data_IF_888876126356
#
_entry.id   IF_888876126356
#
_cell.length_a   1.000
_cell.length_b   1.000
_cell.length_c   1.000
_cell.angle_alpha   90.00
_cell.angle_beta   90.00
_cell.angle_gamma   90.00
#
_symmetry.space_group_name_H-M   'P 1'
#
loop_
_entity.id
_entity.type
_entity.pdbx_description
1 polymer ?
#
# COMPACT_ATOMS: atom_id res chain seq x y z
N UNK A 1 -43.05 10.73 -17.78
CA UNK A 1 -42.73 9.31 -18.02
C UNK A 1 -41.13 9.20 -17.93
N UNK A 2 -40.37 9.84 -17.35
CA UNK A 2 -39.05 9.89 -16.99
C UNK A 2 -38.36 8.81 -16.58
N UNK A 3 -37.86 7.98 -17.49
CA UNK A 3 -36.91 6.75 -17.00
C UNK A 3 -35.54 7.49 -16.98
N UNK A 4 -35.51 7.66 -15.51
CA UNK A 4 -33.83 7.91 -15.02
C UNK A 4 -33.52 6.87 -14.25
N UNK A 5 -32.38 6.17 -14.19
CA UNK A 5 -31.86 5.73 -13.09
C UNK A 5 -31.92 3.70 -13.14
N UNK A 6 -30.22 3.33 -13.90
CA UNK A 6 -29.90 1.86 -13.28
C UNK A 6 -29.34 1.54 -14.00
N UNK A 7 -28.05 2.29 -14.97
CA UNK A 7 -26.92 2.36 -15.51
C UNK A 7 -26.14 2.42 -14.79
N UNK A 8 -26.13 3.79 -14.32
CA UNK A 8 -24.94 4.32 -13.34
C UNK A 8 -24.66 3.17 -11.74
N UNK A 9 -25.65 2.84 -11.00
CA UNK A 9 -25.12 2.42 -9.78
C UNK A 9 -24.99 0.86 -10.47
N UNK A 10 -24.57 0.21 -11.09
CA UNK A 10 -24.11 -1.05 -11.46
C UNK A 10 -22.64 -0.56 -12.10
N UNK A 11 -22.19 0.10 -13.02
CA UNK A 11 -20.73 0.68 -12.42
C UNK A 11 -20.21 1.08 -11.12
N UNK A 12 -20.45 1.45 -10.03
CA UNK A 12 -19.97 1.78 -9.23
C UNK A 12 -19.77 0.87 -8.29
N UNK A 13 -20.77 -0.26 -8.28
CA UNK A 13 -20.70 -1.70 -7.84
C UNK A 13 -19.66 -2.90 -8.30
N UNK A 14 -19.43 -2.68 -10.01
CA UNK A 14 -18.58 -3.59 -10.75
C UNK A 14 -17.11 -2.94 -10.06
N UNK A 15 -16.98 -1.56 -9.74
CA UNK A 15 -15.72 -0.90 -9.79
C UNK A 15 -15.56 -1.52 -8.09
N UNK A 16 -16.56 -1.48 -7.68
CA UNK A 16 -15.87 -1.51 -5.75
C UNK A 16 -15.75 -3.25 -6.03
N UNK A 17 -16.54 -4.24 -6.76
CA UNK A 17 -16.29 -5.90 -6.91
C UNK A 17 -14.97 -6.24 -7.31
N UNK A 18 -14.37 -5.24 -8.45
CA UNK A 18 -12.95 -5.54 -9.67
C UNK A 18 -12.21 -5.08 -8.21
N UNK A 19 -12.39 -3.64 -7.04
CA UNK A 19 -11.73 -3.83 -6.39
C UNK A 19 -11.40 -4.71 -4.69
N UNK A 20 -11.97 -5.75 -5.20
CA UNK A 20 -12.15 -6.97 -4.17
C UNK A 20 -12.30 -8.52 -4.47
N UNK A 21 -11.56 -8.60 -5.71
CA UNK A 21 -11.42 -10.60 -5.80
C UNK A 21 -11.61 -11.28 -3.98
N UNK A 22 -12.64 -11.49 -3.73
CA UNK A 22 -12.98 -12.30 -2.88
C UNK A 22 -11.55 -13.68 -2.65
N UNK A 23 -10.79 -14.37 -1.88
CA UNK A 23 -10.84 -15.44 -2.02
C UNK A 23 -11.40 -16.06 -0.60
N UNK A 24 -12.07 -17.74 -0.88
CA UNK A 24 -12.62 -17.62 0.28
C UNK A 24 -12.53 -18.01 1.73
N UNK A 25 -13.25 -18.05 2.35
CA UNK A 25 -13.30 -17.68 3.71
C UNK A 25 -11.84 -18.30 4.24
N UNK A 26 -11.53 -17.23 5.27
CA UNK A 26 -10.81 -18.12 5.97
C UNK A 26 -11.40 -17.84 7.69
N UNK A 27 -10.76 -19.19 7.91
CA UNK A 27 -11.35 -19.02 9.63
C UNK A 27 -10.84 -17.87 10.59
N UNK A 28 -11.94 -17.41 11.34
CA UNK A 28 -11.51 -16.32 11.97
C UNK A 28 -10.92 -15.83 12.81
N UNK A 29 -9.85 -17.07 13.25
CA UNK A 29 -9.22 -16.65 14.34
C UNK A 29 -7.63 -17.05 13.45
N UNK A 30 -7.06 -16.90 12.33
CA UNK A 30 -6.36 -17.35 11.39
C UNK A 30 -6.01 -16.01 10.27
N UNK A 31 -5.15 -15.48 9.91
CA UNK A 31 -4.83 -14.59 9.00
C UNK A 31 -5.26 -14.76 7.48
N UNK A 32 -6.09 -14.11 6.90
CA UNK A 32 -6.71 -13.95 5.79
C UNK A 32 -5.59 -14.20 4.65
N UNK A 33 -5.72 -14.51 3.31
CA UNK A 33 -4.43 -13.95 2.22
C UNK A 33 -4.46 -12.30 2.25
N UNK A 34 -3.32 -11.78 2.65
CA UNK A 34 -3.13 -11.02 2.72
C UNK A 34 -2.29 -10.40 1.88
N UNK A 35 -3.28 -10.26 0.56
CA UNK A 35 -3.11 -9.86 -0.80
C UNK A 35 -3.81 -8.58 -0.81
N UNK A 36 -3.15 -7.56 -1.84
CA UNK A 36 -3.76 -6.57 -2.77
C UNK A 36 -3.75 -6.99 -4.36
N UNK A 37 -5.15 -7.28 -4.79
CA UNK A 37 -5.29 -7.44 -6.12
C UNK A 37 -4.24 -8.90 -6.33
N UNK A 38 -4.30 -9.73 -5.67
CA UNK A 38 -3.61 -10.77 -5.82
C UNK A 38 -2.02 -10.73 -5.88
N UNK A 39 -1.81 -10.01 -5.27
CA UNK A 39 0.08 -9.61 -4.44
C UNK A 39 -0.14 -9.68 -3.29
N UNK A 40 0.96 -10.56 -2.84
CA UNK A 40 1.41 -10.71 -1.53
C UNK A 40 2.69 -10.32 -1.09
N UNK A 41 2.91 -10.01 0.54
CA UNK A 41 3.96 -9.92 0.99
C UNK A 41 4.71 -11.61 0.80
N UNK A 42 6.09 -11.50 0.85
CA UNK A 42 6.94 -12.74 0.27
C UNK A 42 7.01 -13.29 -1.17
N UNK A 43 6.25 -12.71 -2.22
CA UNK A 43 6.68 -12.91 -3.64
C UNK A 43 7.72 -11.73 -3.96
N UNK A 44 8.68 -12.51 -5.26
CA UNK A 44 9.48 -12.13 -5.61
C UNK A 44 9.59 -10.65 -6.48
N UNK A 45 10.23 -10.30 -6.45
CA UNK A 45 10.03 -9.05 -7.78
C UNK A 45 9.92 -9.67 -9.02
N UNK A 46 10.39 -10.59 -9.36
CA UNK A 46 9.74 -11.39 -11.06
C UNK A 46 8.30 -11.52 -11.24
N UNK A 47 7.59 -12.03 -10.18
CA UNK A 47 6.49 -12.44 -9.81
C UNK A 47 5.47 -10.98 -9.52
N UNK A 48 5.69 -10.21 -8.87
CA UNK A 48 5.00 -8.99 -8.53
C UNK A 48 5.10 -8.06 -10.16
N UNK A 49 6.11 -7.60 -10.85
CA UNK A 49 6.19 -7.09 -11.88
C UNK A 49 5.20 -7.99 -12.84
N UNK A 50 5.74 -9.13 -13.12
CA UNK A 50 4.73 -9.70 -14.24
C UNK A 50 3.10 -9.62 -13.75
N UNK A 51 3.36 -9.62 -12.89
CA UNK A 51 1.27 -10.06 -12.23
C UNK A 51 0.94 -8.14 -12.38
N UNK A 52 1.81 -7.19 -12.27
CA UNK A 52 1.35 -5.52 -12.42
C UNK A 52 1.64 -5.59 -13.83
N UNK A 53 2.55 -5.87 -14.65
CA UNK A 53 2.55 -5.68 -16.16
C UNK A 53 1.03 -6.25 -17.13
N UNK A 54 0.54 -7.64 -16.34
CA UNK A 54 -0.63 -7.70 -16.89
C UNK A 54 -1.56 -7.10 -16.68
N UNK A 55 -1.80 -6.63 -15.78
CA UNK A 55 -2.98 -5.38 -15.72
C UNK A 55 -3.18 -4.44 -16.56
N UNK A 56 -4.15 -3.91 -17.24
CA UNK A 56 -4.74 -3.24 -18.39
C UNK A 56 -5.18 -2.05 -17.67
N UNK A 57 -5.37 -2.48 -16.15
CA UNK A 57 -6.18 -0.54 -15.19
C UNK A 57 -4.78 0.24 -14.42
N UNK A 58 -3.33 0.27 -14.84
CA UNK A 58 -2.61 0.35 -14.53
C UNK A 58 -1.55 0.35 -15.54
N UNK A 59 -1.01 2.08 -16.08
CA UNK A 59 -0.63 2.27 -17.38
C UNK A 59 0.77 2.09 -17.34
N UNK A 60 1.72 2.79 -16.27
CA UNK A 60 3.04 2.64 -16.17
C UNK A 60 3.73 1.67 -14.68
N UNK A 61 4.47 0.69 -15.10
CA UNK A 61 5.11 0.16 -14.30
C UNK A 61 6.60 0.46 -14.36
N UNK A 62 7.18 1.01 -13.52
CA UNK A 62 8.48 1.73 -13.05
C UNK A 62 8.97 1.14 -11.89
N UNK A 63 10.56 1.24 -11.70
CA UNK A 63 11.51 0.85 -10.71
C UNK A 63 12.18 1.74 -10.00
N UNK A 64 12.14 1.57 -8.49
CA UNK A 64 13.45 3.05 -8.29
C UNK A 64 14.15 2.04 -7.39
N UNK A 65 15.09 2.62 -7.38
CA UNK A 65 16.55 2.11 -6.59
C UNK A 65 16.45 1.97 -5.18
N UNK A 66 16.10 2.77 -4.71
CA UNK A 66 15.80 3.25 -2.86
C UNK A 66 14.47 3.15 -2.50
N UNK A 67 14.19 2.57 -1.24
CA UNK A 67 13.06 3.15 -0.11
C UNK A 67 13.47 3.53 1.15
N UNK A 68 13.70 2.27 1.62
CA UNK A 68 14.33 2.23 2.97
C UNK A 68 15.80 2.23 3.53
N UNK A 69 16.53 1.76 2.55
CA UNK A 69 18.50 1.41 2.84
C UNK A 69 18.62 2.30 1.74
N UNK A 70 20.07 3.13 1.73
CA UNK A 70 20.72 3.69 0.75
C UNK A 70 21.53 2.78 0.18
N UNK A 71 21.45 2.45 -1.33
CA UNK A 71 22.23 1.17 -1.95
C UNK A 71 23.78 1.66 -1.63
N UNK A 72 23.92 2.24 -1.67
CA UNK A 72 25.68 3.19 -1.72
C UNK A 72 26.14 2.64 -3.23
N UNK A 73 25.67 2.75 -4.11
CA UNK A 73 25.94 2.63 -5.34
C UNK A 73 25.82 0.85 -5.82
N UNK A 74 25.12 0.16 -5.44
CA UNK A 74 24.77 -1.40 -5.27
C UNK A 74 23.58 -1.03 -6.22
N UNK A 75 23.00 -1.96 -7.64
CA UNK A 75 21.91 -1.38 -8.17
C UNK A 75 21.02 -2.14 -7.74
N UNK A 76 20.27 -1.87 -6.63
CA UNK A 76 18.99 -2.21 -5.81
C UNK A 76 18.12 -2.26 -6.24
N UNK A 77 16.85 -2.73 -6.50
CA UNK A 77 15.58 -2.41 -6.63
C UNK A 77 14.56 -2.61 -5.59
N UNK A 78 14.41 -1.37 -4.89
CA UNK A 78 13.42 -1.25 -3.84
C UNK A 78 11.94 -0.78 -3.76
N UNK A 79 11.84 -0.45 -4.70
CA UNK A 79 10.46 -0.34 -5.61
C UNK A 79 10.24 -0.84 -6.45
N UNK A 80 8.80 -1.11 -6.61
CA UNK A 80 8.44 -1.10 -7.85
C UNK A 80 6.45 -0.31 -7.59
N UNK A 81 6.23 0.35 -8.72
CA UNK A 81 5.53 1.50 -8.71
C UNK A 81 4.56 1.06 -9.70
N UNK A 82 2.98 0.57 -10.24
CA UNK A 82 2.46 0.76 -10.75
C UNK A 82 1.16 1.85 -11.07
N UNK A 83 0.61 2.37 -11.98
CA UNK A 83 0.29 3.48 -12.15
C UNK A 83 -0.59 3.97 -13.46
N UNK A 84 -1.53 4.86 -13.07
CA UNK A 84 -2.56 5.46 -14.38
C UNK A 84 -2.49 6.68 -14.66
N UNK A 85 -1.66 7.27 -13.54
CA UNK A 85 -1.53 8.92 -13.54
C UNK A 85 -0.56 9.04 -14.98
N UNK A 86 -0.66 11.00 -15.44
CA UNK A 86 0.08 11.14 -15.99
C UNK A 86 1.68 11.64 -15.99
N UNK A 87 2.30 12.04 -16.26
CA UNK A 87 3.25 12.83 -16.26
C UNK A 87 3.53 14.10 -15.72
N UNK A 88 3.89 14.60 -14.59
CA UNK A 88 4.18 16.05 -14.45
C UNK A 88 4.34 16.97 -15.36
N UNK A 89 4.12 18.00 -15.69
CA UNK A 89 5.13 18.85 -16.87
C UNK A 89 6.51 19.07 -16.12
N UNK A 90 6.94 19.79 -16.78
CA UNK A 90 8.39 20.03 -16.32
C UNK A 90 8.59 21.67 -16.26
N UNK A 91 9.06 21.47 -14.66
CA UNK A 91 8.49 23.35 -14.31
C UNK A 91 7.17 23.15 -13.18
N UNK A 92 6.69 22.04 -13.36
CA UNK A 92 4.89 22.19 -12.73
C UNK A 92 5.43 21.77 -11.30
N UNK A 93 5.29 22.92 -10.60
CA UNK A 93 5.34 23.02 -8.99
C UNK A 93 4.13 22.57 -7.82
N UNK A 94 5.05 21.43 -7.08
CA UNK A 94 4.44 20.78 -6.11
C UNK A 94 3.31 21.56 -5.15
N UNK A 95 1.78 21.91 -5.60
CA UNK A 95 0.85 22.12 -5.53
C UNK A 95 0.40 21.30 -4.50
N UNK A 96 -0.18 21.55 -3.66
CA UNK A 96 -0.69 20.83 -2.36
C UNK A 96 -2.37 20.55 -2.39
N UNK A 97 -3.00 19.85 -2.70
CA UNK A 97 -4.21 20.21 -2.85
C UNK A 97 -5.28 18.78 -1.84
N UNK A 98 -5.69 19.30 -1.12
CA UNK A 98 -6.10 18.49 0.08
C UNK A 98 -4.72 17.83 1.22
N UNK A 99 -4.96 16.63 1.16
CA UNK A 99 -4.37 15.85 1.37
C UNK A 99 -3.01 15.25 0.69
N UNK A 100 -3.12 15.43 -0.53
CA UNK A 100 -2.09 15.33 -1.74
C UNK A 100 -1.51 16.87 -2.31
N UNK A 101 -0.78 16.17 -3.40
CA UNK A 101 -0.11 16.80 -4.23
C UNK A 101 -0.98 17.10 -5.56
N UNK A 102 -0.45 18.11 -5.97
CA UNK A 102 -1.18 17.98 -7.80
C UNK A 102 -0.22 17.23 -8.73
N UNK A 103 1.10 17.46 -8.42
CA UNK A 103 2.75 16.80 -8.58
C UNK A 103 2.43 15.70 -7.18
N UNK A 104 2.70 14.06 -7.27
CA UNK A 104 3.03 13.57 -6.05
C UNK A 104 4.67 13.14 -6.20
N UNK A 105 5.63 13.59 -5.34
CA UNK A 105 6.84 13.22 -6.17
C UNK A 105 6.50 12.29 -4.24
N UNK A 106 6.86 10.75 -4.83
CA UNK A 106 6.92 9.85 -3.84
C UNK A 106 8.61 9.82 -3.37
N UNK A 107 9.02 8.90 -2.67
CA UNK A 107 10.07 8.73 -2.03
C UNK A 107 10.48 7.74 -2.99
N UNK A 108 12.14 7.69 -2.77
CA UNK A 108 12.91 6.49 -3.72
C UNK A 108 13.18 7.13 -5.10
N UNK A 109 13.06 8.12 -5.45
CA UNK A 109 13.39 9.04 -6.93
C UNK A 109 11.83 8.61 -8.25
N UNK A 110 11.17 7.63 -7.46
CA UNK A 110 9.65 7.50 -8.73
C UNK A 110 9.73 8.74 -9.15
N UNK A 111 9.07 8.49 -10.38
CA UNK A 111 8.67 9.69 -11.49
C UNK A 111 7.39 10.32 -11.05
N UNK A 112 7.27 11.90 -10.84
CA UNK A 112 6.40 12.83 -10.30
C UNK A 112 5.25 12.34 -10.99
N UNK A 113 3.89 11.89 -10.93
CA UNK A 113 2.38 12.06 -11.47
C UNK A 113 1.68 12.81 -10.98
N UNK A 114 0.52 12.91 -12.03
CA UNK A 114 -0.98 14.03 -11.52
C UNK A 114 -1.88 13.03 -11.88
N UNK A 115 -2.98 13.39 -11.45
CA UNK A 115 -4.66 12.79 -12.28
C UNK A 115 -4.55 10.97 -11.62
N UNK A 116 -4.22 10.89 -10.90
CA UNK A 116 -4.04 9.42 -10.19
C UNK A 116 -5.37 9.00 -10.23
N UNK A 117 -6.09 7.89 -10.73
CA UNK A 117 -6.99 7.21 -9.83
C UNK A 117 -6.59 5.95 -9.57
N UNK A 118 -5.46 4.93 -10.01
CA UNK A 118 -4.87 3.98 -9.23
C UNK A 118 -4.03 3.93 -9.02
N UNK A 119 -3.40 3.48 -7.58
CA UNK A 119 -1.80 3.49 -7.86
C UNK A 119 -1.53 1.85 -6.99
N UNK A 120 -0.61 0.91 -7.15
CA UNK A 120 0.03 0.21 -6.36
C UNK A 120 1.78 0.43 -6.41
N UNK A 121 2.10 0.40 -5.09
CA UNK A 121 3.59 0.85 -4.61
C UNK A 121 4.01 -0.98 -3.85
N UNK A 122 5.01 -1.44 -4.24
CA UNK A 122 5.77 -2.61 -3.55
C UNK A 122 6.96 -2.47 -3.10
N UNK A 123 6.80 -2.05 -2.38
CA UNK A 123 8.20 -2.38 -1.35
C UNK A 123 9.17 -3.68 -1.46
N UNK A 124 10.43 -3.62 -1.78
CA UNK A 124 11.59 -4.80 -1.95
C UNK A 124 12.43 -4.83 -0.70
N UNK A 125 12.77 -5.83 -0.48
CA UNK A 125 14.24 -6.02 0.11
C UNK A 125 14.92 -7.16 -0.63
N UNK A 126 16.13 -7.04 -0.31
CA UNK A 126 17.04 -8.03 -0.83
C UNK A 126 18.23 -7.70 -1.81
N UNK A 127 19.50 -8.85 -1.86
CA UNK A 127 20.18 -8.47 -2.86
C UNK A 127 19.53 -8.40 -4.68
N UNK A 128 19.88 -8.28 -6.06
CA UNK A 128 19.50 -8.19 -7.03
C UNK A 128 19.35 -10.04 -7.45
N UNK A 129 17.75 -10.19 -7.63
CA UNK A 129 17.97 -11.56 -7.83
C UNK A 129 16.93 -12.24 -6.78
N UNK A 130 17.32 -11.91 -5.63
CA UNK A 130 16.99 -12.45 -4.22
C UNK A 130 15.84 -11.26 -3.74
N UNK A 131 14.90 -10.26 -4.09
CA UNK A 131 14.15 -9.60 -3.90
C UNK A 131 12.70 -10.05 -3.68
N UNK A 132 12.66 -9.73 -2.23
CA UNK A 132 10.87 -10.68 -1.90
C UNK A 132 10.35 -9.06 -1.56
N UNK A 133 8.97 -9.24 -1.79
CA UNK A 133 8.15 -8.39 -1.40
C UNK A 133 7.79 -8.29 0.26
N UNK A 134 8.27 -7.03 0.85
CA UNK A 134 7.79 -6.55 2.24
C UNK A 134 6.43 -5.99 2.29
N UNK A 135 6.24 -4.90 1.83
CA UNK A 135 4.93 -4.04 2.16
C UNK A 135 4.51 -3.99 0.90
N UNK A 136 3.03 -3.73 0.58
CA UNK A 136 2.33 -3.81 -0.38
C UNK A 136 1.26 -2.40 -0.12
N UNK A 137 1.37 -1.14 -1.07
CA UNK A 137 0.24 -0.08 -1.22
C UNK A 137 -0.61 -0.47 -2.23
N UNK A 138 -1.73 0.22 -2.01
CA UNK A 138 -2.68 0.26 -3.18
C UNK A 138 -3.58 1.47 -2.46
N UNK A 139 -4.05 2.48 -3.61
CA UNK A 139 -4.79 3.71 -3.55
C UNK A 139 -5.57 3.77 -4.37
N UNK A 140 -6.91 3.88 -4.09
CA UNK A 140 -7.57 4.19 -5.49
C UNK A 140 -8.20 5.33 -5.20
N UNK A 141 -8.49 6.33 -6.03
CA UNK A 141 -9.24 8.11 -5.96
C UNK A 141 -10.70 7.84 -7.16
N UNK A 142 -11.16 8.21 -6.36
CA UNK A 142 -12.86 7.97 -7.20
C UNK A 142 -13.23 9.17 -8.01
N UNK A 143 -13.67 9.13 -9.35
CA UNK A 143 -13.68 10.32 -9.76
C UNK A 143 -15.10 10.78 -9.47
N UNK A 144 -15.40 12.27 -9.39
CA UNK A 144 -16.69 12.63 -9.16
C UNK A 144 -17.72 12.01 -9.69
N UNK A 145 -18.87 11.77 -8.70
CA UNK A 145 -19.96 10.80 -8.68
C UNK A 145 -20.00 9.15 -9.28
N UNK A 146 -19.04 9.41 -8.95
CA UNK A 146 -18.48 7.71 -8.73
C UNK A 146 -18.32 7.17 -7.54
N UNK A 147 -17.97 7.96 -6.68
CA UNK A 147 -17.75 8.02 -5.53
C UNK A 147 -18.64 7.00 -4.47
N UNK A 148 -17.86 5.60 -4.27
CA UNK A 148 -19.10 4.54 -3.36
C UNK A 148 -19.24 4.98 -1.94
N UNK A 149 -20.29 4.74 -1.21
CA UNK A 149 -20.34 4.51 -0.28
C UNK A 149 -19.38 4.16 0.75
N UNK A 150 -19.13 4.85 1.95
CA UNK A 150 -17.88 4.01 2.77
C UNK A 150 -18.24 3.07 3.80
N UNK A 151 -19.76 2.62 3.99
CA UNK A 151 -20.28 1.66 4.30
C UNK A 151 -19.98 0.42 3.38
N UNK A 152 -20.28 0.73 2.30
CA UNK A 152 -19.94 0.09 1.06
C UNK A 152 -18.75 -0.78 0.92
N UNK A 153 -17.76 0.26 1.06
CA UNK A 153 -16.30 -0.02 1.16
C UNK A 153 -15.61 -0.75 2.45
N UNK A 154 -16.23 -0.41 3.35
CA UNK A 154 -16.40 -1.16 4.65
C UNK A 154 -16.75 -2.99 4.71
N UNK A 155 -17.87 -2.66 4.23
CA UNK A 155 -18.53 -4.06 4.11
C UNK A 155 -17.50 -4.85 3.33
N UNK A 156 -17.10 -4.78 1.83
CA UNK A 156 -16.30 -4.80 0.94
C UNK A 156 -14.88 -5.41 1.82
N UNK A 157 -14.30 -4.64 2.10
CA UNK A 157 -13.17 -5.15 2.96
C UNK A 157 -13.69 -6.02 4.06
N UNK A 158 -15.22 -5.95 4.90
CA UNK A 158 -15.16 -7.01 5.78
C UNK A 158 -15.25 -8.52 5.47
N UNK A 159 -15.60 -8.48 4.33
CA UNK A 159 -16.21 -9.51 3.17
C UNK A 159 -14.80 -10.18 3.12
N UNK A 160 -13.61 -9.24 2.35
CA UNK A 160 -12.52 -9.38 2.08
C UNK A 160 -11.43 -10.36 3.28
N UNK A 161 -11.47 -9.28 4.29
CA UNK A 161 -10.18 -9.46 5.54
C UNK A 161 -10.76 -10.25 6.93
N UNK A 162 -12.12 -10.31 6.37
CA UNK A 162 -13.08 -10.65 7.86
C UNK A 162 -13.38 -9.34 8.87
N UNK A 163 -13.87 -9.65 10.35
CA UNK A 163 -13.91 -8.19 11.08
C UNK A 163 -12.53 -7.78 11.41
N UNK A 164 -12.24 -6.60 11.27
CA UNK A 164 -11.09 -5.76 11.71
C UNK A 164 -11.01 -5.78 12.99
N UNK A 165 -9.96 -5.46 13.43
CA UNK A 165 -9.42 -5.54 14.87
C UNK A 165 -9.84 -3.94 15.69
N UNK A 166 -9.93 -3.42 14.77
CA UNK A 166 -9.58 -1.86 14.78
C UNK A 166 -10.37 -0.96 13.67
N UNK A 167 -11.26 -0.79 14.10
CA UNK A 167 -12.70 0.05 13.33
C UNK A 167 -12.17 1.77 14.08
N UNK A 168 -12.38 2.70 13.38
CA UNK A 168 -11.70 4.25 14.20
C UNK A 168 -12.08 4.84 12.89
N UNK A 169 -13.22 5.88 13.63
CA UNK A 169 -13.24 7.07 12.71
C UNK A 169 -12.86 8.56 13.81
N UNK A 170 -13.23 9.88 13.19
CA UNK A 170 -12.27 10.85 13.83
C UNK A 170 -13.09 11.27 15.06
N UNK A 171 -13.75 10.48 16.52
CA UNK A 171 -14.02 10.60 17.10
C UNK A 171 -13.24 9.91 18.12
N UNK A 172 -12.15 8.92 17.84
CA UNK A 172 -11.14 7.70 18.58
C UNK A 172 -9.54 7.86 17.96
N UNK A 173 -8.79 8.06 19.18
CA UNK A 173 -7.26 7.86 19.54
C UNK A 173 -6.30 9.05 18.76
N UNK A 174 -5.48 9.92 18.72
CA UNK A 174 -4.85 10.51 18.32
C UNK A 174 -3.05 9.57 17.94
N UNK A 175 -3.44 9.03 18.16
CA UNK A 175 -2.30 7.51 17.94
C UNK A 175 -2.36 6.82 16.48
N UNK A 176 -3.08 7.02 16.25
CA UNK A 176 -3.22 5.88 15.00
C UNK A 176 -2.94 6.60 13.34
N UNK A 177 -2.60 7.62 13.50
CA UNK A 177 -1.86 9.14 12.83
C UNK A 177 -3.03 8.70 11.40
N UNK A 178 -4.30 8.52 11.13
CA UNK A 178 -5.19 8.24 10.35
C UNK A 178 -5.46 9.72 10.17
N UNK A 179 -5.93 10.22 8.72
CA UNK A 179 -6.07 11.64 8.31
C UNK A 179 -7.66 11.79 8.86
N UNK A 180 -7.47 13.53 9.00
CA UNK A 180 -8.85 13.72 9.54
C UNK A 180 -9.92 13.51 9.01
N UNK A 181 -11.16 12.61 9.59
CA UNK A 181 -12.44 12.77 9.08
C UNK A 181 -12.69 11.21 8.04
N UNK A 182 -11.41 10.58 8.29
CA UNK A 182 -11.42 8.97 7.81
C UNK A 182 -11.68 8.20 8.42
N UNK A 183 -12.15 7.21 8.11
CA UNK A 183 -12.65 5.53 8.60
C UNK A 183 -11.06 4.94 8.47
N UNK A 184 -10.44 4.59 9.18
CA UNK A 184 -9.45 3.42 9.46
C UNK A 184 -10.05 2.01 9.95
N UNK A 185 -9.76 1.15 9.53
CA UNK A 185 -9.95 -0.56 9.45
C UNK A 185 -8.63 -0.98 9.69
N UNK A 186 -8.42 -1.89 10.81
CA UNK A 186 -7.09 -2.71 10.72
C UNK A 186 -7.32 -4.27 11.06
N UNK A 187 -6.63 -4.76 10.28
CA UNK A 187 -6.25 -6.40 10.95
C UNK A 187 -5.00 -6.63 11.23
N UNK A 188 -4.82 -7.33 12.35
CA UNK A 188 -3.98 -7.59 13.29
C UNK A 188 -3.12 -8.98 13.55
N UNK A 189 -2.27 -9.68 13.17
CA UNK A 189 -2.21 -10.90 13.38
C UNK A 189 -0.58 -11.37 14.28
N UNK A 190 -0.26 -12.14 14.93
CA UNK A 190 0.98 -12.12 15.16
C UNK A 190 1.92 -12.86 14.43
N UNK A 191 3.09 -12.95 15.03
CA UNK A 191 3.77 -14.31 14.39
C UNK A 191 3.39 -15.71 13.68
N UNK A 192 3.03 -15.75 14.49
CA UNK A 192 2.37 -17.39 14.05
C UNK A 192 0.86 -17.45 13.24
N UNK A 193 0.55 -16.09 12.83
CA UNK A 193 -0.17 -16.20 11.93
C UNK A 193 -1.94 -16.22 12.40
N UNK A 194 -1.99 -16.09 14.16
CA UNK A 194 -2.69 -16.00 14.43
C UNK A 194 -3.43 -14.52 14.93
N UNK A 195 -4.84 -14.45 15.23
CA UNK A 195 -5.03 -13.35 15.48
C UNK A 195 -5.31 -12.59 16.96
N UNK A 196 -4.98 -11.35 16.65
CA UNK A 196 -4.50 -10.85 18.07
C UNK A 196 -5.22 -10.36 18.97
N UNK A 197 -5.41 -10.80 20.08
CA UNK A 197 -6.74 -10.27 21.15
C UNK A 197 -6.65 -8.84 21.97
N UNK A 198 -8.35 -8.51 22.26
CA UNK A 198 -8.12 -7.03 22.95
C UNK A 198 -7.47 -7.09 23.87
N UNK A 199 -6.67 -7.52 25.14
CA UNK A 199 -6.32 -7.22 25.94
C UNK A 199 -4.47 -7.12 25.93
N UNK A 200 -4.18 -7.43 24.39
CA UNK A 200 -2.92 -7.24 24.41
C UNK A 200 -2.17 -6.03 23.95
N UNK A 201 -1.18 -5.62 24.95
CA UNK A 201 -0.56 -4.44 24.63
C UNK A 201 0.48 -4.20 23.09
N UNK A 202 0.27 -5.26 22.89
CA UNK A 202 1.34 -5.56 21.11
C UNK A 202 -0.05 -4.90 20.37
N UNK A 203 -1.24 -4.89 20.64
CA UNK A 203 -2.43 -4.46 19.48
C UNK A 203 -2.00 -2.90 19.24
N UNK A 204 -1.79 -1.98 20.08
CA UNK A 204 -1.55 -0.75 19.61
C UNK A 204 -0.35 -0.86 18.98
N UNK A 205 1.09 -1.05 19.61
CA UNK A 205 2.07 -1.00 18.53
C UNK A 205 2.10 -2.14 17.16
N UNK A 206 1.27 -3.02 16.99
CA UNK A 206 0.63 -3.32 15.44
C UNK A 206 0.19 -2.77 14.45
N UNK A 207 -0.79 -1.97 14.90
CA UNK A 207 -1.49 -0.76 14.51
C UNK A 207 -0.79 0.31 14.06
N UNK A 208 -0.23 0.40 14.90
CA UNK A 208 0.58 2.00 14.44
C UNK A 208 1.90 1.81 13.44
N UNK A 209 2.13 0.62 13.32
CA UNK A 209 3.49 0.30 11.97
C UNK A 209 3.41 0.89 10.90
N UNK A 210 2.86 0.10 9.68
CA UNK A 210 2.68 0.39 8.46
C UNK A 210 1.55 1.87 8.20
N UNK A 211 1.45 2.34 7.60
CA UNK A 211 0.57 3.58 7.13
C UNK A 211 -0.14 3.24 5.51
N UNK A 212 -1.45 3.26 6.18
CA UNK A 212 -2.17 2.77 4.45
C UNK A 212 -1.40 3.89 3.08
N UNK A 213 -1.24 4.88 3.44
CA UNK A 213 -0.30 5.98 2.24
C UNK A 213 0.89 5.55 2.20
N UNK A 214 1.90 5.36 1.09
CA UNK A 214 2.86 5.54 1.10
C UNK A 214 3.73 6.69 1.81
N UNK A 215 2.99 7.49 1.59
CA UNK A 215 4.08 8.62 1.73
C UNK A 215 4.45 8.82 3.26
N UNK A 216 3.92 8.39 4.14
CA UNK A 216 3.69 7.97 5.37
C UNK A 216 5.07 8.12 6.12
N UNK A 217 5.21 8.30 6.87
CA UNK A 217 6.30 7.47 8.43
C UNK A 217 5.86 6.25 8.76
N UNK A 218 6.39 4.85 8.42
CA UNK A 218 6.61 3.95 8.64
C UNK A 218 7.66 3.13 9.52
N UNK A 219 6.56 2.40 10.50
CA UNK A 219 7.38 2.07 11.38
C UNK A 219 7.00 0.29 11.58
N UNK A 220 7.72 -0.66 11.98
CA UNK A 220 7.41 -1.97 11.95
C UNK A 220 7.72 -2.53 13.45
N UNK A 221 6.86 -3.53 13.97
CA UNK A 221 7.80 -4.29 14.87
C UNK A 221 7.58 -6.20 14.70
N UNK A 222 8.47 -6.51 15.31
CA UNK A 222 8.87 -8.09 15.04
C UNK A 222 8.35 -8.88 15.95
N UNK A 223 7.32 -8.35 16.62
CA UNK A 223 6.49 -9.06 17.74
C UNK A 223 4.95 -9.23 16.93
N UNK A 224 5.08 -8.61 15.46
CA UNK A 224 3.63 -8.26 14.92
C UNK A 224 4.27 -9.56 13.71
N UNK A 225 3.29 -9.98 12.95
CA UNK A 225 2.87 -10.55 11.98
C UNK A 225 2.24 -9.91 10.91
N UNK A 226 1.34 -10.30 10.47
CA UNK A 226 0.61 -9.65 9.02
C UNK A 226 -0.05 -8.54 9.84
N UNK A 227 0.06 -7.80 8.93
CA UNK A 227 -0.88 -6.06 9.08
C UNK A 227 -1.35 -5.95 7.88
N UNK A 228 -2.91 -5.70 7.88
CA UNK A 228 -3.48 -4.66 7.14
C UNK A 228 -4.28 -3.60 7.52
N UNK A 229 -3.77 -2.79 6.79
CA UNK A 229 -5.02 -1.89 7.30
C UNK A 229 -5.36 -0.80 5.92
N UNK A 230 -6.61 -0.15 5.69
CA UNK A 230 -7.53 0.57 5.19
C UNK A 230 -7.97 1.87 5.75
N UNK A 231 -8.00 2.42 5.03
CA UNK A 231 -7.84 4.15 5.07
C UNK A 231 -9.21 4.52 4.17
N UNK A 232 -9.92 5.03 4.54
CA UNK A 232 -11.40 5.34 3.39
C UNK A 232 -11.63 7.36 4.10
N UNK A 233 -11.47 7.78 2.54
CA UNK A 233 -11.85 9.26 2.62
C UNK A 233 -12.84 10.22 2.60
N UNK A 234 -13.51 10.19 3.14
CA UNK A 234 -14.95 11.19 2.79
C UNK A 234 -14.37 12.06 2.09
N UNK A 235 -15.45 12.03 1.00
CA UNK A 235 -15.67 13.52 -0.52
C UNK A 235 -15.95 14.45 1.59
N UNK A 236 -14.74 15.99 0.60
CA UNK A 236 -14.83 16.68 1.42
C UNK A 236 -16.54 17.49 1.52
N UNK A 237 -17.21 17.62 2.64
CA UNK A 237 -18.49 17.88 3.40
C UNK A 237 -19.46 17.16 3.05
N UNK A 238 -19.10 15.92 3.01
CA UNK A 238 -19.74 13.99 2.34
C UNK A 238 -19.43 13.17 3.11
N UNK A 239 -19.82 13.13 4.35
CA UNK A 239 -19.35 11.59 5.12
C UNK A 239 -19.53 10.60 4.83
N UNK A 240 -20.64 10.26 3.72
CA UNK A 240 -21.28 8.75 3.88
C UNK A 240 -20.35 8.54 2.20
N UNK A 241 -20.00 9.35 1.65
CA UNK A 241 -19.85 9.09 0.50
C UNK A 241 -17.70 9.31 0.07
N UNK A 242 -17.09 8.18 -0.50
CA UNK A 242 -15.38 7.99 -0.14
C UNK A 242 -15.28 8.45 -1.65
N UNK A 243 -14.02 9.26 -1.19
CA UNK A 243 -12.82 10.32 -2.53
C UNK A 243 -12.04 9.30 -2.69
N UNK A 244 -11.65 8.31 -1.74
CA UNK A 244 -10.29 7.54 -1.64
C UNK A 244 -9.91 6.67 -0.80
N UNK A 245 -9.70 5.45 -1.38
CA UNK A 245 -9.47 4.42 -0.50
C UNK A 245 -7.96 4.26 -0.50
N UNK A 246 -6.76 3.81 0.51
CA UNK A 246 -6.12 3.45 0.58
C UNK A 246 -5.53 1.87 1.67
N UNK A 247 -4.65 1.30 0.96
CA UNK A 247 -4.88 0.00 2.16
C UNK A 247 -3.47 -0.29 1.62
N UNK A 248 -2.63 -1.03 2.85
CA UNK A 248 -1.27 -1.52 2.98
C UNK A 248 -1.56 -2.98 3.48
N UNK A 249 -0.72 -4.15 3.16
CA UNK A 249 -0.62 -5.17 3.45
C UNK A 249 0.94 -5.11 3.49
N UNK A 250 1.64 -5.52 5.25
CA UNK A 250 2.70 -5.48 5.87
C UNK A 250 3.01 -6.91 6.74
N UNK A 251 3.97 -7.90 6.01
CA UNK A 251 4.31 -8.95 7.15
C UNK A 251 5.66 -7.67 7.88
N UNK A 252 5.14 -7.85 9.23
CA UNK A 252 6.15 -7.05 9.79
C UNK A 252 7.48 -7.67 10.32
N UNK A 253 6.75 -9.04 10.55
CA UNK A 253 8.52 -9.99 11.38
C UNK A 253 9.01 -10.05 10.03
N UNK A 254 8.68 -10.73 8.94
CA UNK A 254 9.02 -11.28 7.70
C UNK A 254 10.20 -9.71 7.72
N UNK A 255 9.67 -8.59 7.18
CA UNK A 255 9.97 -7.39 6.89
C UNK A 255 11.14 -6.96 7.35
N UNK A 256 11.08 -7.60 9.04
CA UNK A 256 12.10 -7.33 10.07
C UNK A 256 13.61 -8.05 9.67
N UNK A 257 13.34 -9.49 9.39
CA UNK A 257 13.87 -10.42 9.23
C UNK A 257 14.99 -9.89 7.51
N UNK A 258 13.87 -10.26 6.71
CA UNK A 258 14.71 -9.27 5.42
C UNK A 258 15.28 -7.87 5.29
N UNK A 259 15.02 -7.35 6.37
CA UNK A 259 16.18 -5.82 6.41
C UNK A 259 17.62 -6.09 7.09
N UNK A 260 17.21 -7.26 8.35
CA UNK A 260 18.98 -7.24 8.50
C UNK A 260 19.40 -8.28 7.79
N UNK A 261 19.08 -9.04 7.22
CA UNK A 261 19.74 -9.63 5.77
C UNK A 261 20.48 -9.04 5.21
N UNK A 262 19.31 -7.87 4.09
CA UNK A 262 19.75 -7.40 3.24
C UNK A 262 20.88 -6.31 3.89
N UNK A 263 20.67 -5.84 4.95
CA UNK A 263 21.82 -4.71 5.94
C UNK A 263 23.33 -4.98 5.61
N UNK A 264 23.00 -6.86 5.86
CA UNK A 264 24.40 -7.19 5.96
C UNK A 264 25.04 -7.71 4.39
N UNK A 265 24.39 -8.12 3.53
CA UNK A 265 24.48 -8.30 1.80
C UNK A 265 25.10 -6.79 1.64
N UNK A 266 24.50 -5.67 1.65
CA UNK A 266 24.42 -4.63 1.17
C UNK A 266 26.06 -4.28 1.62
N UNK A 267 26.16 -4.37 2.70
CA UNK A 267 27.85 -4.14 3.84
C UNK A 267 28.85 -5.29 3.06
N UNK A 268 28.32 -6.37 2.79
CA UNK A 268 29.43 -7.43 2.11
C UNK A 268 29.77 -6.89 0.49
N UNK A 269 28.95 -6.60 -0.16
CA UNK A 269 28.67 -5.79 -1.81
C UNK A 269 29.92 -5.16 -1.65
N UNK A 270 29.38 -3.74 -0.96
CA UNK A 270 29.97 -2.48 -0.83
C UNK A 270 31.34 -2.96 -0.15
N UNK A 271 31.92 -3.65 1.00
CA UNK A 271 32.79 -4.12 0.97
C UNK A 271 34.17 -4.88 -0.22
N UNK A 272 33.06 -5.84 -0.72
CA UNK A 272 33.91 -5.91 -2.12
C UNK A 272 33.65 -5.55 -3.50
N UNK A 273 33.19 -4.28 -2.80
CA UNK A 273 33.68 -3.09 -4.19
C UNK A 273 32.71 -2.74 -4.96
N UNK A 274 31.58 -3.42 -4.54
CA UNK A 274 29.81 -3.48 -5.62
C UNK A 274 29.61 -1.61 -5.07
N UNK A 275 29.69 -1.21 -6.10
CA UNK A 275 29.14 0.43 -6.34
C UNK A 275 30.07 1.38 -6.48
N UNK A 276 31.43 0.88 -6.33
CA UNK A 276 32.44 1.91 -7.26
C UNK A 276 32.43 2.09 -8.82
N UNK A 277 32.01 3.86 -8.96
CA UNK A 277 31.89 4.00 -10.42
C UNK A 277 33.45 4.07 -10.96
N UNK A 278 33.50 2.83 -11.81
CA UNK A 278 34.45 2.73 -12.65
C UNK A 278 35.46 3.90 -13.35
N UNK A 279 36.24 4.78 -13.13
CA UNK A 279 36.73 6.01 -13.72
C UNK A 279 36.41 5.60 -15.16
N UNK A 280 36.31 6.55 -16.00
CA UNK A 280 36.49 6.17 -17.32
C UNK A 280 37.73 6.27 -17.41
N UNK A 281 38.23 5.16 -18.55
CA UNK A 281 39.56 4.86 -18.64
C UNK A 281 39.50 5.95 -20.10
N UNK A 282 40.37 7.08 -19.79
CA UNK A 282 40.30 8.29 -21.24
C UNK A 282 41.63 7.43 -22.28
#
# INVERSE_FOLDING_TARGET
>A
MHSIGFSRIARGILVAFAVVAAAPGADAQSAPAGDITGLTPGMTYAEIVAALEAREDLGLVETAEQWVRQSNGVPTRQLVRAVDGVDCDTGEKFRKVGWGSECETLKGRLTPRKAIGQEIVVAFLGMPGKEVAGQIWRRVVFAEGENPSISGLEEALVEKYGAPHVRQTESGYYSTKHRFGATLLSWIYGPDGNRITEPDRLKATCVNGPQPWFTGGHSWNGGCGLTIRAEILPVKGNNLLAQELNVTVLDQQALLVALRQFDADLKAAVAAGAGKKKKPTL
#
